data_IF_489051695454
#
_entry.id   IF_489051695454
#
_cell.length_a   1.000
_cell.length_b   1.000
_cell.length_c   1.000
_cell.angle_alpha   90.00
_cell.angle_beta   90.00
_cell.angle_gamma   90.00
#
_symmetry.space_group_name_H-M   'P 1'
#
loop_
_entity.id
_entity.type
_entity.pdbx_description
1 polymer ?
#
# COMPACT_ATOMS: atom_id res chain seq x y z
N UNK A 1 9.63 11.04 -10.81
CA UNK A 1 9.15 12.54 -11.00
C UNK A 1 10.25 13.71 -11.20
N UNK A 2 11.54 13.43 -12.02
CA UNK A 2 12.38 14.06 -12.71
C UNK A 2 11.98 14.97 -13.62
N UNK A 3 10.75 14.85 -14.31
CA UNK A 3 9.89 15.31 -15.39
C UNK A 3 8.65 15.39 -14.80
N UNK A 4 8.04 16.06 -13.85
CA UNK A 4 6.58 16.00 -14.00
C UNK A 4 5.26 14.84 -13.47
N UNK A 5 6.13 13.84 -14.04
CA UNK A 5 5.26 12.49 -13.97
C UNK A 5 5.01 11.91 -12.54
N UNK A 6 3.49 11.73 -12.47
CA UNK A 6 3.03 10.78 -11.41
C UNK A 6 2.88 9.69 -11.58
N UNK A 7 2.92 8.85 -10.43
CA UNK A 7 3.40 7.67 -10.05
C UNK A 7 2.45 6.68 -9.36
N UNK A 8 1.73 5.63 -9.25
CA UNK A 8 0.60 5.13 -8.71
C UNK A 8 0.98 3.69 -9.69
N UNK A 9 0.64 2.51 -7.89
CA UNK A 9 0.36 1.35 -8.29
C UNK A 9 -1.11 0.77 -7.64
N UNK A 10 -1.62 0.24 -8.67
CA UNK A 10 -2.75 -0.88 -8.40
C UNK A 10 -3.48 -1.94 -8.88
N UNK A 11 -3.35 -2.85 -8.36
CA UNK A 11 -3.64 -4.36 -7.95
C UNK A 11 -4.63 -4.87 -7.51
N UNK A 12 -4.74 -5.80 -7.62
CA UNK A 12 -6.27 -6.61 -6.53
C UNK A 12 -5.06 -7.77 -5.72
N UNK A 13 -3.69 -8.18 -5.80
CA UNK A 13 -2.57 -8.62 -5.19
C UNK A 13 -2.54 -7.90 -4.03
N UNK A 14 -1.56 -8.61 -2.95
CA UNK A 14 -1.09 -7.68 -2.24
C UNK A 14 0.23 -6.68 -2.81
N UNK A 15 0.47 -5.90 -2.22
CA UNK A 15 0.93 -4.35 -3.16
C UNK A 15 2.27 -5.18 -2.71
N UNK A 16 2.60 -5.40 -2.03
CA UNK A 16 4.23 -6.34 -1.89
C UNK A 16 4.61 -7.71 -2.41
N UNK A 17 3.41 -8.13 -3.02
CA UNK A 17 3.87 -9.14 -3.71
C UNK A 17 4.55 -8.52 -5.23
N UNK A 18 5.31 -9.68 -6.06
CA UNK A 18 5.94 -10.03 -6.96
C UNK A 18 6.20 -8.78 -8.05
N UNK A 19 4.65 -8.80 -8.66
CA UNK A 19 4.54 -7.37 -9.85
C UNK A 19 4.65 -6.27 -9.36
N UNK A 20 4.34 -6.11 -8.50
CA UNK A 20 3.55 -4.47 -7.88
C UNK A 20 4.79 -4.04 -7.32
N UNK A 21 5.68 -4.89 -6.31
CA UNK A 21 7.33 -4.91 -5.73
C UNK A 21 8.45 -4.51 -6.97
N UNK A 22 8.30 -5.15 -7.85
CA UNK A 22 9.15 -5.03 -8.97
C UNK A 22 9.34 -3.30 -9.48
N UNK A 23 8.20 -2.66 -9.19
CA UNK A 23 8.27 -1.08 -9.57
C UNK A 23 8.91 -0.42 -8.86
N UNK A 24 9.33 -0.77 -7.09
CA UNK A 24 9.35 0.47 -6.38
C UNK A 24 11.02 -0.84 -5.18
N UNK A 25 10.79 -2.09 -5.39
CA UNK A 25 11.72 -3.02 -4.83
C UNK A 25 12.83 -3.83 -5.02
N UNK A 26 13.70 -3.98 -4.25
CA UNK A 26 14.94 -4.89 -4.89
C UNK A 26 15.24 -5.66 -3.94
N UNK A 27 14.50 -7.00 -4.12
CA UNK A 27 14.64 -8.07 -3.50
C UNK A 27 15.35 -8.88 -4.30
N UNK A 28 16.07 -10.19 -3.59
CA UNK A 28 16.54 -11.37 -4.57
C UNK A 28 15.74 -12.64 -4.28
N UNK A 29 14.42 -12.20 -3.57
CA UNK A 29 13.25 -12.98 -3.48
C UNK A 29 12.14 -12.79 -2.61
N UNK A 30 10.93 -13.12 -3.89
CA UNK A 30 9.61 -12.12 -3.66
C UNK A 30 8.99 -12.61 -2.33
N UNK A 31 9.24 -13.23 -1.95
CA UNK A 31 9.01 -13.46 -0.65
C UNK A 31 9.30 -12.60 0.51
N UNK A 32 10.02 -11.87 0.45
CA UNK A 32 10.89 -11.15 1.36
C UNK A 32 9.81 -9.76 1.91
N UNK A 33 8.64 -9.81 1.77
CA UNK A 33 7.33 -9.15 1.96
C UNK A 33 7.38 -8.41 2.78
N UNK A 34 7.84 -8.69 4.25
CA UNK A 34 8.35 -8.19 5.56
C UNK A 34 9.65 -8.54 6.24
N UNK A 35 9.59 -8.24 7.86
CA UNK A 35 10.86 -8.57 8.29
C UNK A 35 10.28 -10.06 8.54
N UNK A 36 9.93 -10.57 8.98
CA UNK A 36 9.70 -11.45 9.75
C UNK A 36 9.36 -13.03 8.25
N UNK A 37 9.20 -12.05 7.08
CA UNK A 37 9.93 -13.37 6.10
C UNK A 37 11.07 -13.30 5.37
N UNK A 38 11.45 -12.07 6.00
CA UNK A 38 13.41 -12.00 5.26
C UNK A 38 14.12 -12.54 6.36
N UNK A 39 15.16 -12.93 5.55
CA UNK A 39 16.06 -13.96 6.59
C UNK A 39 16.95 -13.04 7.31
N UNK A 40 17.16 -14.02 8.66
CA UNK A 40 17.94 -12.58 9.45
C UNK A 40 19.51 -12.10 9.06
N UNK A 41 20.39 -13.18 8.52
CA UNK A 41 21.28 -12.62 7.82
C UNK A 41 21.25 -11.46 7.03
N UNK A 42 20.20 -11.39 6.10
CA UNK A 42 19.78 -10.01 4.99
C UNK A 42 19.30 -9.06 6.17
N UNK A 43 18.60 -9.21 7.05
CA UNK A 43 18.82 -8.25 7.84
C UNK A 43 19.87 -7.44 8.24
N UNK A 44 20.40 -8.28 8.58
CA UNK A 44 21.78 -7.71 9.22
C UNK A 44 23.12 -7.15 8.31
N UNK A 45 22.58 -7.46 7.10
CA UNK A 45 23.10 -6.71 5.78
C UNK A 45 22.53 -5.60 5.47
N UNK A 46 21.36 -5.22 6.19
CA UNK A 46 20.47 -3.79 5.69
C UNK A 46 19.85 -4.45 5.11
N UNK A 47 19.56 -5.10 4.40
CA UNK A 47 18.61 -5.91 3.11
C UNK A 47 16.84 -5.55 3.71
N UNK A 48 16.46 -4.41 3.34
CA UNK A 48 14.95 -4.37 3.69
C UNK A 48 14.12 -5.16 3.34
N UNK A 49 12.67 -5.35 3.97
CA UNK A 49 11.50 -5.91 3.09
C UNK A 49 10.95 -5.43 1.96
N UNK A 50 10.18 -5.76 1.25
CA UNK A 50 9.28 -4.89 0.74
C UNK A 50 8.34 -4.14 0.86
N UNK A 51 7.88 -4.12 1.72
CA UNK A 51 6.98 -3.36 2.91
C UNK A 51 7.58 -2.03 3.23
N UNK A 52 9.00 -2.28 3.93
CA UNK A 52 9.96 -1.24 4.06
C UNK A 52 10.34 -0.42 3.29
N UNK A 53 10.92 -1.03 2.01
CA UNK A 53 10.99 -0.48 0.82
C UNK A 53 10.00 0.08 0.37
N UNK A 54 9.27 0.19 -0.17
CA UNK A 54 7.73 0.46 -0.42
C UNK A 54 7.70 1.87 0.30
N UNK A 55 7.34 2.29 1.55
CA UNK A 55 7.04 3.12 2.68
C UNK A 55 8.43 4.17 2.06
N UNK A 56 9.25 3.73 2.19
CA UNK A 56 11.10 4.31 2.48
C UNK A 56 11.49 4.83 1.02
N UNK A 57 10.45 4.58 -0.36
CA UNK A 57 10.61 4.57 -1.82
C UNK A 57 11.13 6.03 -2.28
N UNK A 58 12.12 6.73 -2.28
CA UNK A 58 12.48 8.36 -2.56
C UNK A 58 12.72 8.35 -3.52
N UNK A 59 12.77 7.48 -5.05
CA UNK A 59 12.95 7.95 -6.53
C UNK A 59 12.27 8.94 -6.86
N UNK A 60 12.28 9.44 -7.27
CA UNK A 60 11.78 10.58 -7.84
C UNK A 60 10.56 11.46 -7.14
N UNK A 61 11.08 11.58 -5.71
CA UNK A 61 9.39 11.65 -4.92
C UNK A 61 8.75 10.84 -4.25
N UNK A 62 9.15 9.56 -4.73
CA UNK A 62 7.78 8.37 -3.94
C UNK A 62 6.91 8.23 -5.01
N UNK A 63 5.96 7.39 -4.39
CA UNK A 63 4.84 6.72 -5.36
C UNK A 63 3.88 7.87 -4.81
N UNK A 64 2.73 8.27 -5.59
CA UNK A 64 1.96 9.07 -5.06
C UNK A 64 0.60 8.98 -5.21
N UNK A 65 0.51 7.45 -5.44
CA UNK A 65 -0.52 6.42 -5.03
C UNK A 65 -0.29 4.63 -5.25
N UNK A 66 -0.48 4.41 -4.10
CA UNK A 66 -0.91 2.72 -4.11
C UNK A 66 -2.24 1.97 -3.22
N UNK A 67 -2.49 1.28 -3.80
CA UNK A 67 -3.58 0.49 -3.97
C UNK A 67 -3.77 -1.01 -3.85
N UNK A 68 -4.30 -1.77 -3.31
CA UNK A 68 -4.38 -3.27 -3.18
C UNK A 68 -4.39 -3.93 -1.73
N UNK A 69 -3.48 -5.22 -1.54
CA UNK A 69 -4.02 -5.17 -0.55
C UNK A 69 -2.63 -6.00 0.32
N UNK A 70 -2.83 -6.59 1.05
CA UNK A 70 -1.45 -6.89 1.97
C UNK A 70 -1.36 -6.36 3.35
N UNK A 71 -2.11 -5.65 4.11
CA UNK A 71 -1.97 -4.24 4.78
C UNK A 71 -1.26 -5.33 6.18
N UNK A 72 -1.47 -6.65 6.62
CA UNK A 72 -0.89 -7.39 7.64
C UNK A 72 1.26 -7.11 7.65
N UNK A 73 1.27 -6.62 6.16
CA UNK A 73 2.73 -6.76 5.96
C UNK A 73 3.02 -5.43 6.75
N UNK A 74 2.42 -4.18 6.78
CA UNK A 74 2.69 -3.22 7.06
C UNK A 74 2.54 -2.72 9.10
N UNK A 75 1.95 -3.95 9.38
CA UNK A 75 1.45 -3.78 10.58
C UNK A 75 2.22 -4.86 11.76
N UNK A 76 2.57 -4.18 12.99
CA UNK A 76 3.22 -4.86 14.10
C UNK A 76 2.40 -6.41 14.46
N UNK A 77 2.89 -7.37 15.19
CA UNK A 77 2.14 -8.74 15.70
C UNK A 77 1.20 -8.27 16.75
N UNK A 78 1.36 -7.13 17.55
CA UNK A 78 0.64 -6.96 18.28
C UNK A 78 -0.15 -5.98 18.55
N UNK A 79 -0.53 -5.54 16.76
CA UNK A 79 -1.64 -4.65 16.45
C UNK A 79 -2.42 -5.33 15.61
N UNK A 80 -3.94 -5.16 16.17
CA UNK A 80 -5.38 -5.92 15.52
C UNK A 80 -5.41 -5.05 14.35
N UNK A 81 -5.54 -6.00 13.26
CA UNK A 81 -6.41 -5.81 12.25
C UNK A 81 -7.36 -4.43 12.59
N UNK A 82 -7.61 -3.58 11.39
CA UNK A 82 -9.06 -2.28 11.94
C UNK A 82 -10.29 -2.76 11.36
N UNK A 83 -10.21 -3.62 10.22
CA UNK A 83 -11.52 -4.55 9.50
C UNK A 83 -12.06 -5.77 10.56
N UNK A 84 -10.36 -6.47 10.76
CA UNK A 84 -11.09 -7.89 11.24
C UNK A 84 -9.97 -8.19 12.68
N UNK A 85 -10.77 -8.03 13.77
CA UNK A 85 -10.23 -7.97 15.07
C UNK A 85 -9.04 -8.68 15.41
N UNK A 86 -9.43 -10.28 15.21
CA UNK A 86 -9.42 -11.14 15.58
C UNK A 86 -7.94 -11.68 14.46
N UNK A 87 -7.82 -11.00 13.43
CA UNK A 87 -6.42 -10.87 12.28
C UNK A 87 -5.63 -10.41 12.93
N UNK A 88 -3.73 -9.99 12.91
CA UNK A 88 -3.01 -9.43 13.34
C UNK A 88 -2.15 -9.00 12.22
N UNK A 89 -1.07 -8.23 12.63
CA UNK A 89 -0.18 -7.33 11.63
C UNK A 89 0.97 -8.71 11.90
N UNK A 90 2.01 -8.69 10.92
CA UNK A 90 2.87 -9.98 10.51
C UNK A 90 4.12 -9.28 10.68
N UNK A 91 4.58 -8.01 11.12
CA UNK A 91 6.13 -8.03 11.50
C UNK A 91 5.99 -7.55 12.95
N UNK A 92 7.69 -8.55 12.85
CA UNK A 92 8.43 -8.57 14.23
C UNK A 92 8.92 -7.86 14.51
N UNK A 93 9.35 -6.28 13.87
CA UNK A 93 10.62 -5.55 14.07
C UNK A 93 8.98 -4.60 15.17
N UNK A 94 8.33 -4.71 15.13
CA UNK A 94 7.22 -3.66 15.91
C UNK A 94 7.00 -2.55 15.66
N UNK A 95 7.43 -2.24 14.03
CA UNK A 95 7.10 -0.97 13.50
C UNK A 95 5.98 -0.91 12.91
N UNK A 96 4.91 0.06 12.84
CA UNK A 96 3.57 0.81 12.33
C UNK A 96 4.15 1.32 11.11
N UNK A 97 4.27 0.48 10.18
CA UNK A 97 4.51 1.57 8.95
C UNK A 97 3.98 2.32 8.33
N UNK A 98 2.50 2.03 8.44
CA UNK A 98 1.09 2.87 8.09
C UNK A 98 1.33 4.33 9.10
N UNK A 99 0.99 4.21 9.95
CA UNK A 99 1.48 5.39 10.88
C UNK A 99 2.62 6.04 10.74
N UNK A 100 4.22 5.68 10.87
CA UNK A 100 5.43 5.77 10.47
C UNK A 100 5.02 6.65 8.67
N UNK A 101 4.57 6.08 7.91
CA UNK A 101 4.33 6.66 6.83
C UNK A 101 3.47 8.07 6.64
N UNK A 102 2.13 7.76 7.46
CA UNK A 102 1.09 8.93 7.60
C UNK A 102 1.96 10.04 8.12
N UNK A 103 2.88 10.01 9.46
CA UNK A 103 3.48 11.01 10.36
C UNK A 103 5.01 12.01 9.13
N UNK A 104 5.09 11.36 8.20
CA UNK A 104 6.04 12.08 7.35
C UNK A 104 5.85 13.56 6.64
N UNK A 105 4.70 13.67 6.26
CA UNK A 105 4.18 14.66 5.77
C UNK A 105 2.72 14.76 5.95
N UNK A 106 2.35 15.87 5.78
CA UNK A 106 0.60 16.19 6.26
C UNK A 106 -0.18 16.22 4.65
N UNK A 107 -1.23 15.70 5.06
CA UNK A 107 -2.30 15.81 3.62
C UNK A 107 -2.16 13.83 2.89
N UNK A 108 -0.93 13.05 3.35
CA UNK A 108 -1.39 11.74 3.33
C UNK A 108 -2.71 10.93 3.70
N UNK A 109 -2.84 9.99 2.75
CA UNK A 109 -4.64 9.76 3.73
C UNK A 109 -4.26 8.38 3.47
N UNK A 110 -4.84 7.49 4.14
CA UNK A 110 -4.65 6.09 4.54
C UNK A 110 -5.96 5.44 4.36
N UNK A 111 -6.55 4.68 3.54
CA UNK A 111 -7.67 4.32 3.62
C UNK A 111 -7.20 2.34 3.32
N UNK A 112 -8.79 1.78 3.83
CA UNK A 112 -8.47 0.15 4.20
C UNK A 112 -10.05 -0.80 3.90
N UNK A 113 -11.10 0.46 3.41
CA UNK A 113 -12.42 0.18 3.47
C UNK A 113 -13.17 0.81 1.97
N UNK A 114 -14.14 0.76 1.80
CA UNK A 114 -15.30 1.22 0.47
C UNK A 114 -15.56 2.18 0.63
N UNK A 115 -15.69 2.63 2.80
CA UNK A 115 -16.57 3.94 2.75
C UNK A 115 -15.44 4.56 2.55
N UNK A 116 -14.40 4.36 3.11
CA UNK A 116 -13.08 5.75 3.49
C UNK A 116 -12.78 5.60 1.45
N UNK A 117 -12.40 4.46 0.69
CA UNK A 117 -12.17 5.00 -0.38
C UNK A 117 -13.36 5.97 -1.31
N UNK A 118 -14.39 5.64 -1.18
CA UNK A 118 -15.39 6.43 -1.96
C UNK A 118 -15.14 8.05 -1.16
N UNK A 119 -14.68 8.02 -0.07
CA UNK A 119 -14.77 10.14 0.52
C UNK A 119 -14.41 10.97 -0.97
N UNK A 120 -15.75 11.81 -0.72
CA UNK A 120 -14.90 12.91 -2.24
C UNK A 120 -13.42 13.12 -1.82
N UNK A 121 -13.16 13.74 -0.36
CA UNK A 121 -11.95 14.36 -0.10
C UNK A 121 -10.41 13.39 -0.36
N UNK A 122 -10.68 11.73 -0.63
CA UNK A 122 -9.71 11.45 -0.92
C UNK A 122 -8.89 12.38 -2.09
N UNK A 123 -9.50 12.68 -2.96
CA UNK A 123 -8.62 13.52 -4.24
C UNK A 123 -7.86 15.06 -3.70
N UNK A 124 -8.32 14.85 -2.72
CA UNK A 124 -7.51 16.47 -2.37
C UNK A 124 -6.41 15.57 -1.18
N UNK A 125 -5.85 14.60 -1.22
CA UNK A 125 -4.91 13.96 -0.52
C UNK A 125 -3.51 14.37 -1.10
N UNK A 126 -2.52 14.48 -0.33
CA UNK A 126 -0.76 14.58 -1.21
C UNK A 126 -0.41 13.30 -1.70
N UNK A 127 -0.81 12.14 -1.19
CA UNK A 127 -0.07 10.85 -1.67
C UNK A 127 -1.27 10.04 -0.83
N UNK A 128 -1.73 8.84 -1.14
CA UNK A 128 -3.12 7.76 -0.63
C UNK A 128 -2.18 6.49 -1.45
N UNK A 129 -2.69 5.60 0.37
CA UNK A 129 -2.11 4.20 0.72
C UNK A 129 -3.39 3.68 0.72
N UNK A 130 -3.83 2.98 0.33
CA UNK A 130 -5.30 2.27 -0.03
C UNK A 130 -4.57 0.85 0.38
N UNK A 131 -4.80 0.10 1.53
CA UNK A 131 -4.58 -1.56 1.69
C UNK A 131 -6.02 -2.10 2.29
N UNK A 132 -6.58 -3.01 1.34
CA UNK A 132 -8.06 -2.99 1.74
C UNK A 132 -8.45 -4.18 1.94
N UNK A 133 -7.56 -5.19 2.27
CA UNK A 133 -7.31 -6.57 2.91
C UNK A 133 -5.68 -6.59 3.43
N UNK A 134 -6.06 -7.65 4.66
CA UNK A 134 -4.89 -7.79 4.97
C UNK A 134 -3.88 -8.52 4.33
N UNK A 135 -4.41 -9.78 3.08
CA UNK A 135 -3.56 -10.41 2.44
C UNK A 135 -4.31 -9.77 1.12
N UNK A 136 -4.54 -11.09 0.16
CA UNK A 136 -4.92 -10.78 -1.18
C UNK A 136 -6.31 -10.05 -1.13
N UNK A 137 -6.77 -9.06 -1.97
CA UNK A 137 -8.28 -8.75 -2.25
C UNK A 137 -9.02 -9.87 -2.46
N UNK A 138 -10.11 -9.61 -2.57
CA UNK A 138 -11.37 -11.14 -2.34
C UNK A 138 -11.06 -10.80 -3.88
N UNK A 139 -11.67 -12.42 -4.50
CA UNK A 139 -11.94 -12.29 -5.92
C UNK A 139 -13.21 -11.67 -6.35
N UNK A 140 -12.93 -11.20 -7.33
CA UNK A 140 -14.49 -10.25 -8.12
C UNK A 140 -15.74 -10.87 -8.14
N UNK A 141 -15.70 -12.10 -7.97
CA UNK A 141 -17.16 -12.89 -8.09
C UNK A 141 -17.65 -12.76 -6.47
N UNK A 142 -16.69 -13.25 -5.64
CA UNK A 142 -16.80 -12.96 -4.12
C UNK A 142 -17.65 -11.76 -4.14
N UNK A 143 -16.66 -10.93 -3.95
CA UNK A 143 -17.16 -9.18 -3.58
C UNK A 143 -18.47 -9.20 -4.18
N UNK A 144 -18.68 -9.39 -5.35
CA UNK A 144 -19.94 -9.06 -6.32
C UNK A 144 -21.36 -9.82 -5.34
N UNK A 145 -20.58 -11.10 -4.89
CA UNK A 145 -21.78 -11.72 -3.77
C UNK A 145 -21.98 -11.46 -2.76
N UNK A 146 -21.52 -10.17 -2.04
CA UNK A 146 -21.08 -9.79 -0.78
C UNK A 146 -20.77 -9.87 -0.23
N UNK A 147 -19.02 -10.69 -0.47
CA UNK A 147 -18.33 -11.22 0.41
C UNK A 147 -16.94 -9.98 0.40
N UNK A 148 -16.96 -8.84 0.28
CA UNK A 148 -16.13 -7.63 0.93
C UNK A 148 -16.60 -6.51 0.72
N UNK A 149 -15.84 -5.30 1.36
CA UNK A 149 -16.05 -4.49 1.96
C UNK A 149 -15.09 -3.34 1.19
N UNK A 150 -14.44 -4.00 0.03
CA UNK A 150 -13.30 -2.91 -1.13
C UNK A 150 -14.01 -3.07 -2.22
N UNK A 151 -13.31 -1.48 -2.95
CA UNK A 151 -13.38 -1.24 -4.11
C UNK A 151 -12.78 -2.38 -5.46
N UNK A 152 -13.56 -2.31 -6.47
CA UNK A 152 -13.07 -3.43 -7.64
C UNK A 152 -11.71 -2.58 -8.20
N UNK A 153 -11.05 -3.70 -8.62
CA UNK A 153 -10.06 -3.00 -10.01
C UNK A 153 -10.30 -2.25 -10.67
N UNK A 154 -10.96 -1.51 -11.31
CA UNK A 154 -11.84 -0.66 -12.11
C UNK A 154 -11.94 0.54 -11.10
N UNK A 155 -12.93 0.72 -10.53
CA UNK A 155 -13.03 1.12 -9.29
C UNK A 155 -11.32 2.24 -8.40
N UNK A 156 -10.69 1.18 -8.64
CA UNK A 156 -9.46 1.71 -8.36
C UNK A 156 -8.43 2.52 -8.94
N UNK A 157 -8.75 2.04 -10.13
CA UNK A 157 -8.26 2.11 -11.54
C UNK A 157 -8.46 4.06 -12.01
N UNK A 158 -9.73 3.85 -12.09
CA UNK A 158 -10.63 5.24 -12.27
C UNK A 158 -10.44 5.86 -10.90
N UNK A 159 -10.27 5.80 -10.01
CA UNK A 159 -10.01 6.59 -9.10
C UNK A 159 -8.16 7.40 -9.25
N UNK A 160 -7.45 5.88 -9.46
CA UNK A 160 -5.83 6.34 -9.30
C UNK A 160 -5.52 7.52 -10.84
N UNK A 161 -6.34 6.98 -11.83
CA UNK A 161 -6.50 7.93 -13.33
C UNK A 161 -7.01 9.50 -12.74
N UNK A 162 -8.17 9.39 -12.21
CA UNK A 162 -8.42 11.01 -11.77
C UNK A 162 -7.73 11.89 -11.10
N UNK A 163 -6.95 11.23 -10.00
CA UNK A 163 -6.22 11.89 -8.65
C UNK A 163 -4.73 11.81 -9.56
N UNK A 164 -3.98 11.05 -10.06
CA UNK A 164 -2.89 11.52 -10.90
C UNK A 164 -3.01 12.75 -11.95
N UNK A 165 -3.99 12.18 -12.46
CA UNK A 165 -4.12 14.06 -13.51
C UNK A 165 -4.59 15.10 -12.87
N UNK A 166 -5.47 15.12 -11.53
CA UNK A 166 -5.34 16.42 -10.94
C UNK A 166 -4.15 16.83 -10.07
N UNK A 167 -3.50 15.70 -9.70
CA UNK A 167 -2.15 16.29 -9.35
C UNK A 167 -1.14 16.95 -10.19
N UNK A 168 -1.14 15.83 -11.81
CA UNK A 168 -0.28 16.76 -12.78
C UNK A 168 -0.72 18.21 -13.13
N UNK A 169 -1.88 18.70 -13.00
CA UNK A 169 -2.54 19.59 -13.44
C UNK A 169 -2.33 20.81 -12.60
N UNK A 170 -1.72 20.29 -11.15
CA UNK A 170 -1.60 21.08 -10.04
C UNK A 170 0.07 22.01 -10.34
N UNK A 171 0.46 21.49 -10.80
CA UNK A 171 2.36 21.13 -10.59
C UNK A 171 2.64 22.09 -12.35
N UNK A 172 1.60 22.02 -14.02
CA UNK A 172 2.00 22.07 -14.96
C UNK A 172 2.16 23.72 -15.27
#
# INVERSE_FOLDING_TARGET
KRRGIRTGIVTNSRVTDATPAATYGHSPDRLWENDAKTPEFALQQGCGDLANQMINFAEGEGLDLVLGGGRENFLPVESADPEYPESRGARRDGKDLIADWLKRQNGRKFVWNLEQFRRQDLLDAQEILGLFEPREMVFDMERIRGGGNEPSLVEMTEIAITFLEKKAGKDG
#
